data_IF_640033255881
#
_entry.id   IF_640033255881
#
_cell.length_a   1.000
_cell.length_b   1.000
_cell.length_c   1.000
_cell.angle_alpha   90.00
_cell.angle_beta   90.00
_cell.angle_gamma   90.00
#
_symmetry.space_group_name_H-M   'P 1'
#
loop_
_entity.id
_entity.type
_entity.pdbx_description
1 polymer ?
#
# COMPACT_ATOMS: atom_id res chain seq x y z
N UNK A 1 14.52 -0.15 36.76
CA UNK A 1 13.81 0.75 35.79
C UNK A 1 14.27 0.21 34.37
N UNK A 2 13.72 0.26 33.54
CA UNK A 2 13.94 -0.06 31.85
C UNK A 2 14.12 1.38 31.60
N UNK A 3 15.19 1.87 30.42
CA UNK A 3 15.88 3.18 30.53
C UNK A 3 16.20 2.75 28.70
N UNK A 4 15.51 1.91 28.38
CA UNK A 4 15.04 1.89 27.03
C UNK A 4 13.50 2.23 26.24
N UNK A 5 13.46 2.58 25.19
CA UNK A 5 12.39 2.20 24.59
C UNK A 5 11.72 1.40 24.54
N UNK A 6 9.92 1.17 23.89
CA UNK A 6 9.44 0.23 23.57
C UNK A 6 9.81 -0.74 22.86
N UNK A 7 9.89 -1.94 22.63
CA UNK A 7 10.24 -3.10 21.34
C UNK A 7 9.86 -2.41 20.24
N UNK A 8 10.64 -2.29 19.35
CA UNK A 8 10.63 -1.80 17.78
C UNK A 8 9.80 -0.59 17.11
N UNK A 9 10.08 0.40 19.03
CA UNK A 9 10.40 1.99 18.52
C UNK A 9 11.70 1.89 18.76
N UNK A 10 12.59 3.75 18.93
CA UNK A 10 13.88 3.91 18.68
C UNK A 10 13.84 5.33 19.08
N UNK A 11 14.53 6.08 19.92
CA UNK A 11 15.01 7.15 20.31
C UNK A 11 15.84 7.30 19.05
N UNK A 12 16.11 8.55 18.65
CA UNK A 12 17.54 9.64 17.98
C UNK A 12 18.47 10.42 18.36
N UNK A 13 19.20 9.96 18.19
CA UNK A 13 20.44 10.92 18.84
C UNK A 13 20.27 12.31 17.75
N UNK A 14 21.26 12.95 17.89
CA UNK A 14 20.65 14.69 17.42
C UNK A 14 21.62 14.56 15.65
N UNK A 15 22.62 13.82 15.53
CA UNK A 15 23.30 13.84 14.25
C UNK A 15 22.37 12.90 13.51
N UNK A 16 21.69 11.56 13.94
CA UNK A 16 20.66 10.99 13.71
C UNK A 16 19.10 11.58 12.79
N UNK A 17 18.88 12.27 14.04
CA UNK A 17 17.86 13.56 13.95
C UNK A 17 17.74 14.57 12.90
N UNK A 18 19.33 14.97 12.80
CA UNK A 18 20.20 16.08 11.68
C UNK A 18 19.74 15.23 10.47
N UNK A 19 20.08 14.13 10.41
CA UNK A 19 19.65 13.36 8.88
C UNK A 19 19.02 13.64 8.40
N UNK A 20 17.65 12.72 9.17
CA UNK A 20 16.10 12.94 8.91
C UNK A 20 15.62 13.46 8.65
N UNK A 21 15.83 15.17 9.03
CA UNK A 21 14.88 16.00 8.58
C UNK A 21 15.97 16.76 7.78
N UNK A 22 16.81 16.39 7.41
CA UNK A 22 17.54 16.96 5.61
C UNK A 22 16.99 16.04 4.61
N UNK A 23 16.97 14.55 5.06
CA UNK A 23 16.29 13.88 4.23
C UNK A 23 14.79 14.53 3.82
N UNK A 24 14.20 14.25 4.73
CA UNK A 24 12.52 14.60 4.69
C UNK A 24 12.56 15.96 4.14
N UNK A 25 13.61 16.78 4.83
CA UNK A 25 13.02 18.13 3.43
C UNK A 25 13.61 18.40 1.75
N UNK A 26 14.58 17.12 1.41
CA UNK A 26 14.49 17.21 0.27
C UNK A 26 13.40 16.69 -0.26
N UNK A 27 13.23 15.62 0.11
CA UNK A 27 11.68 15.10 -0.37
C UNK A 27 10.38 15.69 -0.17
N UNK A 28 10.28 16.83 0.80
CA UNK A 28 9.28 17.86 0.32
C UNK A 28 9.75 19.28 -0.47
N UNK A 29 10.59 19.05 -0.86
CA UNK A 29 10.89 20.23 -1.85
C UNK A 29 10.45 19.84 -3.20
N UNK A 30 10.66 18.72 -3.44
CA UNK A 30 10.41 17.68 -4.69
C UNK A 30 8.52 18.16 -4.94
N UNK A 31 7.84 17.71 -3.58
CA UNK A 31 7.20 17.37 -3.68
C UNK A 31 5.81 18.52 -4.30
N UNK A 32 6.33 19.59 -3.24
CA UNK A 32 5.80 20.98 -3.25
C UNK A 32 6.12 21.41 -4.92
N UNK A 33 7.40 21.23 -5.17
CA UNK A 33 7.94 21.65 -6.96
C UNK A 33 6.72 21.27 -7.56
N UNK A 34 6.38 19.78 -7.55
CA UNK A 34 5.28 19.31 -8.22
C UNK A 34 4.05 19.69 -7.81
N UNK A 35 3.51 20.41 -6.77
CA UNK A 35 2.56 21.65 -6.61
C UNK A 35 1.23 20.16 -6.02
N UNK A 36 2.04 20.23 -4.85
CA UNK A 36 1.28 19.05 -3.79
C UNK A 36 1.22 20.13 -2.14
N UNK A 37 0.59 19.97 -1.93
CA UNK A 37 -0.17 21.13 -0.40
C UNK A 37 0.17 20.30 0.64
N UNK A 38 0.95 20.24 2.13
CA UNK A 38 0.99 19.82 3.19
C UNK A 38 -0.04 19.82 3.90
N UNK A 39 -0.66 19.36 4.54
CA UNK A 39 -1.51 19.09 5.84
C UNK A 39 -1.37 18.39 6.56
N UNK A 40 -1.72 18.48 7.31
CA UNK A 40 -1.46 16.95 8.96
C UNK A 40 -3.01 16.92 9.19
N UNK A 41 -2.96 15.81 9.58
CA UNK A 41 -3.65 14.84 10.55
C UNK A 41 -3.32 14.51 11.79
N UNK A 42 -4.70 14.67 12.60
CA UNK A 42 -4.20 13.41 14.25
C UNK A 42 -3.82 11.73 14.20
N UNK A 43 -2.66 11.72 15.25
CA UNK A 43 -2.22 10.35 15.43
C UNK A 43 -3.30 9.74 15.55
N UNK A 44 -4.34 9.69 16.75
CA UNK A 44 -5.64 8.98 17.40
C UNK A 44 -6.47 9.46 16.61
N UNK A 45 -7.14 8.27 16.18
CA UNK A 45 -8.51 7.85 15.07
C UNK A 45 -9.07 7.22 15.66
N UNK A 46 -10.58 7.26 15.53
CA UNK A 46 -11.84 6.69 15.90
C UNK A 46 -11.79 5.03 15.80
N UNK A 47 -11.94 3.87 16.89
CA UNK A 47 -11.98 2.48 16.46
C UNK A 47 -12.92 2.50 15.28
N UNK A 48 -13.85 3.19 15.05
CA UNK A 48 -15.19 2.40 14.04
C UNK A 48 -14.30 3.39 12.45
N UNK A 49 -13.54 4.36 12.81
CA UNK A 49 -12.59 4.87 11.59
C UNK A 49 -11.84 3.73 10.56
N UNK A 50 -10.95 3.50 11.90
CA UNK A 50 -9.99 2.34 11.54
C UNK A 50 -10.46 1.17 11.06
N UNK A 51 -11.39 0.67 11.58
CA UNK A 51 -12.32 -0.61 10.97
C UNK A 51 -12.88 -0.40 9.98
N UNK A 52 -12.76 0.48 9.48
CA UNK A 52 -13.19 1.00 7.84
C UNK A 52 -12.51 1.00 6.38
N UNK A 53 -10.89 0.55 7.41
CA UNK A 53 -10.38 -0.39 6.41
C UNK A 53 -10.06 -1.43 5.98
N UNK A 54 -10.63 -2.24 4.64
CA UNK A 54 -10.99 -3.16 4.03
C UNK A 54 -9.58 -4.16 3.88
N UNK A 55 -9.97 -4.74 5.07
CA UNK A 55 -8.65 -5.90 4.84
C UNK A 55 -8.18 -6.38 6.84
N UNK A 56 -9.00 -7.78 7.12
CA UNK A 56 -9.12 -8.25 8.40
C UNK A 56 -7.37 -7.84 8.87
N UNK A 57 -6.11 -8.37 8.05
CA UNK A 57 -4.81 -8.51 8.63
C UNK A 57 -4.41 -6.82 9.15
N UNK A 58 -5.11 -5.97 9.24
CA UNK A 58 -5.03 -4.55 9.32
C UNK A 58 -4.99 -4.23 10.70
N UNK A 59 -6.62 -4.36 11.34
CA UNK A 59 -6.90 -4.48 11.76
C UNK A 59 -6.00 -5.18 13.48
N UNK A 60 -5.10 -5.83 13.21
CA UNK A 60 -4.41 -6.54 13.87
C UNK A 60 -3.33 -5.89 13.99
N UNK A 61 -2.97 -4.72 12.78
CA UNK A 61 -2.04 -3.76 13.57
C UNK A 61 -2.10 -2.72 13.95
N UNK A 62 -3.43 -2.58 14.77
CA UNK A 62 -3.85 -1.15 15.40
C UNK A 62 -3.04 -1.47 16.50
N UNK A 63 -2.66 -0.04 17.25
CA UNK A 63 -2.72 0.00 18.30
C UNK A 63 -3.25 0.79 19.07
N UNK A 64 -4.81 -0.05 20.53
CA UNK A 64 -5.65 0.35 20.79
C UNK A 64 -5.64 1.31 21.89
N UNK A 65 -6.16 2.18 22.03
CA UNK A 65 -6.00 3.13 23.41
C UNK A 65 -7.47 2.71 23.95
N UNK A 66 -7.14 2.43 24.82
CA UNK A 66 -8.10 1.66 26.36
C UNK A 66 -9.34 3.12 26.41
N UNK A 67 -10.30 3.26 26.70
CA UNK A 67 -11.16 4.35 27.28
C UNK A 67 -10.69 4.29 28.61
N UNK A 68 -11.02 5.22 29.71
CA UNK A 68 -10.77 6.20 30.80
C UNK A 68 -12.04 6.16 31.20
N UNK A 69 -11.94 6.14 32.77
CA UNK A 69 -12.89 6.29 33.77
C UNK A 69 -14.03 5.16 33.43
N UNK A 70 -15.19 5.77 33.89
CA UNK A 70 -16.44 4.98 34.22
C UNK A 70 -16.99 4.41 33.10
N UNK A 71 -16.31 4.84 31.84
CA UNK A 71 -16.50 3.64 30.58
C UNK A 71 -15.71 2.60 30.00
N UNK A 72 -14.61 2.50 31.34
CA UNK A 72 -13.64 1.64 30.86
C UNK A 72 -14.46 0.57 31.82
N UNK A 73 -14.46 1.22 32.74
CA UNK A 73 -15.34 0.09 34.39
C UNK A 73 -16.40 -0.26 33.56
N UNK A 74 -17.24 0.30 32.93
CA UNK A 74 -18.60 -0.19 32.46
C UNK A 74 -18.63 -1.17 31.68
N UNK A 75 -17.53 -1.25 31.00
CA UNK A 75 -17.40 -2.11 29.80
C UNK A 75 -16.14 -3.42 29.94
N UNK A 76 -15.86 -3.24 31.11
CA UNK A 76 -15.12 -4.59 31.82
C UNK A 76 -16.17 -5.65 32.67
N UNK A 77 -17.27 -4.34 33.53
CA UNK A 77 -18.41 -4.99 33.99
C UNK A 77 -19.16 -5.73 33.40
N UNK A 78 -19.07 -5.61 31.77
CA UNK A 78 -19.94 -5.62 31.02
C UNK A 78 -19.35 -7.18 30.46
N UNK A 79 -17.96 -7.27 30.73
CA UNK A 79 -17.52 -8.51 30.17
C UNK A 79 -17.07 -8.29 28.35
N UNK A 80 -17.62 -7.23 27.90
CA UNK A 80 -17.12 -6.85 26.37
C UNK A 80 -15.75 -6.30 26.17
N UNK A 81 -14.88 -7.13 26.07
CA UNK A 81 -14.06 -7.07 26.01
C UNK A 81 -13.49 -6.04 24.08
N UNK A 82 -14.36 -6.11 23.47
CA UNK A 82 -14.36 -5.89 22.13
C UNK A 82 -14.60 -4.37 22.16
N UNK A 83 -15.01 -3.60 23.34
CA UNK A 83 -15.55 -2.02 23.63
C UNK A 83 -14.28 -1.96 24.45
N UNK A 84 -13.40 -2.05 25.17
CA UNK A 84 -12.21 -1.50 25.90
C UNK A 84 -12.18 -0.67 25.30
N UNK A 85 -11.79 -0.12 23.96
CA UNK A 85 -11.00 0.69 23.27
C UNK A 85 -12.22 1.36 22.32
N UNK A 86 -12.14 3.04 22.21
CA UNK A 86 -12.84 3.25 21.28
C UNK A 86 -11.73 4.42 20.89
N UNK A 87 -10.53 4.31 20.86
CA UNK A 87 -9.36 5.30 19.93
C UNK A 87 -8.38 3.99 19.67
N UNK A 88 -7.65 4.19 18.34
CA UNK A 88 -6.52 3.66 18.22
C UNK A 88 -5.30 4.62 17.38
N UNK A 89 -4.07 4.39 17.36
CA UNK A 89 -2.94 4.75 16.68
C UNK A 89 -3.13 4.35 14.95
N UNK A 90 -3.20 5.44 14.59
CA UNK A 90 -2.83 5.30 12.48
C UNK A 90 -2.03 4.62 12.38
N UNK A 91 -2.36 3.46 11.64
CA UNK A 91 -1.32 2.69 10.98
C UNK A 91 -0.61 2.90 9.68
N UNK A 92 -1.42 3.77 8.75
CA UNK A 92 -1.00 4.46 7.73
C UNK A 92 -1.77 6.03 7.48
N UNK A 93 -1.40 6.80 6.62
CA UNK A 93 -2.19 8.03 6.87
C UNK A 93 -2.64 8.36 5.59
N UNK A 94 -3.36 7.49 4.97
CA UNK A 94 -4.29 6.97 3.81
C UNK A 94 -5.63 7.12 4.42
N UNK A 95 -6.17 6.38 5.37
CA UNK A 95 -7.57 6.36 6.33
C UNK A 95 -7.67 8.12 6.63
N UNK A 96 -6.86 8.46 7.29
CA UNK A 96 -7.15 9.66 8.08
C UNK A 96 -6.88 10.66 7.30
N UNK A 97 -6.10 10.30 6.11
CA UNK A 97 -6.80 11.54 4.24
C UNK A 97 -8.09 11.01 4.34
N UNK A 98 -8.71 9.80 4.06
CA UNK A 98 -9.82 9.84 3.34
C UNK A 98 -10.77 10.36 4.23
N UNK A 99 -10.96 10.25 5.46
CA UNK A 99 -11.41 11.26 6.75
C UNK A 99 -11.79 12.59 6.24
N UNK A 100 -10.43 13.33 6.03
CA UNK A 100 -9.66 14.45 6.04
C UNK A 100 -10.86 15.18 4.83
N UNK A 101 -10.33 14.53 3.75
CA UNK A 101 -10.98 15.21 2.33
C UNK A 101 -12.60 15.16 2.67
N UNK A 102 -13.20 13.51 3.25
CA UNK A 102 -14.34 13.50 3.19
C UNK A 102 -15.38 14.52 3.87
N UNK A 103 -14.51 15.10 5.33
CA UNK A 103 -14.93 15.53 5.96
C UNK A 103 -14.96 17.84 5.26
N UNK A 104 -13.75 17.68 4.44
CA UNK A 104 -13.77 19.01 3.74
C UNK A 104 -13.79 19.36 2.32
N UNK A 105 -14.24 18.02 2.02
CA UNK A 105 -14.51 18.28 -0.01
C UNK A 105 -14.99 19.40 -0.92
N UNK A 106 -15.93 20.26 0.06
CA UNK A 106 -16.56 21.15 -0.63
C UNK A 106 -15.27 22.80 -0.67
N UNK A 107 -14.68 23.02 0.04
CA UNK A 107 -13.61 23.42 0.14
C UNK A 107 -11.83 23.06 -0.37
N UNK A 108 -11.69 22.07 -0.73
CA UNK A 108 -10.83 21.43 -1.20
C UNK A 108 -10.54 22.13 -2.83
N UNK A 109 -9.48 22.09 -3.41
CA UNK A 109 -9.65 21.85 -4.78
C UNK A 109 -9.26 20.67 -5.40
N UNK A 110 -10.03 20.31 -6.89
CA UNK A 110 -10.36 19.20 -7.43
C UNK A 110 -9.40 19.34 -8.87
N UNK A 111 -8.44 18.13 -9.04
CA UNK A 111 -8.18 17.62 -7.98
C UNK A 111 -7.38 18.24 -6.96
N UNK A 112 -7.18 17.49 -5.92
CA UNK A 112 -6.55 17.03 -4.85
C UNK A 112 -4.98 17.03 -5.01
N UNK A 113 -3.96 17.72 -4.73
CA UNK A 113 -2.65 16.79 -4.49
C UNK A 113 -2.25 17.63 -3.38
N UNK A 114 -2.44 16.46 -2.15
CA UNK A 114 -1.46 16.22 -1.23
C UNK A 114 -0.34 15.67 -1.07
N UNK A 115 0.16 16.60 0.54
CA UNK A 115 1.70 15.79 1.23
C UNK A 115 1.11 15.73 2.39
N UNK A 116 1.33 14.59 3.24
CA UNK A 116 1.67 14.12 4.65
C UNK A 116 3.07 13.44 4.67
N UNK A 117 3.26 13.77 5.95
CA UNK A 117 4.69 13.76 6.39
C UNK A 117 4.73 13.42 7.79
N UNK A 118 4.36 12.18 8.71
CA UNK A 118 4.31 12.03 10.06
C UNK A 118 4.31 10.65 10.41
N UNK A 119 4.53 10.38 11.52
CA UNK A 119 4.49 9.06 12.13
C UNK A 119 3.22 8.60 12.09
N UNK A 120 3.30 7.16 12.08
CA UNK A 120 2.49 5.87 12.00
C UNK A 120 2.96 4.83 12.99
N UNK A 121 1.99 3.59 13.05
CA UNK A 121 1.92 2.82 14.19
C UNK A 121 1.57 1.74 13.93
N UNK A 122 2.38 0.93 14.01
CA UNK A 122 1.95 -0.86 13.75
C UNK A 122 2.40 -1.62 14.99
N UNK A 123 1.15 -2.57 15.00
CA UNK A 123 1.70 -3.70 16.72
C UNK A 123 2.29 -4.63 16.17
N UNK A 124 2.89 -4.75 15.07
CA UNK A 124 3.21 -6.10 14.68
C UNK A 124 4.74 -6.48 15.13
N UNK A 125 5.16 -7.51 14.74
CA UNK A 125 6.16 -8.26 15.78
C UNK A 125 7.36 -7.11 14.72
N UNK A 126 8.15 -6.82 15.53
CA UNK A 126 9.59 -6.24 14.71
C UNK A 126 10.46 -7.19 14.49
N UNK A 127 11.40 -6.46 13.20
CA UNK A 127 12.64 -7.37 13.05
C UNK A 127 13.26 -6.12 12.18
N UNK A 128 14.20 -6.42 11.47
CA UNK A 128 15.38 -6.01 11.11
C UNK A 128 14.32 -4.67 9.52
N UNK A 129 14.84 -3.67 9.74
CA UNK A 129 13.87 -2.84 8.55
C UNK A 129 11.88 -2.85 8.87
N UNK A 130 12.12 -2.80 10.25
CA UNK A 130 10.38 -3.15 10.30
C UNK A 130 10.24 -2.36 11.91
N UNK A 131 9.73 -1.15 12.26
CA UNK A 131 9.94 -0.68 13.68
C UNK A 131 8.14 -0.36 13.74
N UNK A 132 8.04 -0.47 14.87
CA UNK A 132 6.37 -0.53 14.89
C UNK A 132 5.80 1.11 15.07
N UNK A 133 7.14 2.21 15.14
CA UNK A 133 6.85 3.76 15.04
C UNK A 133 7.63 3.81 14.12
N UNK A 134 7.44 4.27 12.89
CA UNK A 134 7.93 5.21 11.83
C UNK A 134 7.38 6.04 11.06
N UNK A 135 8.24 7.66 10.04
CA UNK A 135 7.26 8.15 8.99
C UNK A 135 6.96 7.72 8.40
N UNK A 136 6.25 7.89 7.71
CA UNK A 136 5.63 7.76 6.30
C UNK A 136 5.83 9.15 5.37
N UNK A 137 6.38 9.41 4.10
CA UNK A 137 6.25 10.57 3.72
C UNK A 137 5.15 10.21 2.17
N UNK A 138 4.24 10.50 2.81
CA UNK A 138 2.84 10.10 1.28
C UNK A 138 2.39 11.46 0.31
N UNK A 139 2.01 11.51 -0.47
CA UNK A 139 1.59 11.83 -1.36
C UNK A 139 0.28 11.47 -2.19
N UNK A 140 -0.17 12.15 -2.40
CA UNK A 140 -1.73 11.72 -2.82
C UNK A 140 -2.35 12.76 -4.28
N UNK A 141 -3.27 12.02 -4.61
CA UNK A 141 -3.78 13.37 -5.96
C UNK A 141 -5.54 12.30 -5.64
N UNK A 142 -6.48 13.26 -4.89
CA UNK A 142 -8.15 13.16 -4.99
C UNK A 142 -8.46 14.00 -5.84
N UNK A 143 -9.99 13.09 -6.35
CA UNK A 143 -10.35 13.81 -7.29
C UNK A 143 -9.79 13.89 -9.29
N UNK A 144 -9.12 12.77 -8.99
CA UNK A 144 -8.22 12.43 -11.32
C UNK A 144 -8.33 11.03 -11.10
N UNK A 145 -9.56 10.91 -12.16
CA UNK A 145 -9.66 8.99 -12.43
C UNK A 145 -8.67 8.68 -13.46
N UNK A 146 -7.99 9.87 -14.02
CA UNK A 146 -7.11 9.61 -15.25
C UNK A 146 -6.16 8.85 -14.66
N UNK A 147 -5.23 7.48 -15.66
CA UNK A 147 -4.07 7.34 -15.42
C UNK A 147 -2.85 8.15 -15.58
N UNK A 148 -2.68 9.30 -15.81
CA UNK A 148 -2.26 10.62 -15.42
C UNK A 148 -1.57 10.61 -14.09
N UNK A 149 -2.62 10.61 -13.24
CA UNK A 149 -2.44 10.32 -11.63
C UNK A 149 -1.65 9.57 -11.50
N UNK A 150 -1.26 8.40 -11.51
CA UNK A 150 -0.59 7.27 -11.65
C UNK A 150 1.02 7.48 -12.16
N UNK A 151 1.12 8.04 -13.49
CA UNK A 151 1.99 8.48 -13.84
C UNK A 151 2.70 9.29 -12.98
N UNK A 152 2.05 10.25 -12.97
CA UNK A 152 2.30 11.90 -11.75
C UNK A 152 3.04 11.34 -10.77
N UNK A 153 2.36 10.34 -10.03
CA UNK A 153 2.71 10.08 -8.29
C UNK A 153 4.22 8.70 -8.31
N UNK A 154 3.87 8.39 -9.55
CA UNK A 154 5.46 7.50 -9.94
C UNK A 154 6.64 8.34 -9.88
N UNK A 155 6.44 9.43 -11.30
CA UNK A 155 7.39 10.45 -11.04
C UNK A 155 8.11 11.54 -10.34
N UNK A 156 7.35 11.58 -9.53
CA UNK A 156 7.39 12.44 -8.46
C UNK A 156 8.05 11.92 -7.45
N UNK A 157 7.50 10.41 -6.85
CA UNK A 157 8.24 9.71 -6.05
C UNK A 157 9.50 9.24 -6.23
N UNK A 158 9.59 8.70 -7.58
CA UNK A 158 11.35 8.61 -8.69
C UNK A 158 11.58 9.88 -8.15
N UNK A 159 11.63 11.14 -8.24
CA UNK A 159 12.62 12.36 -8.42
C UNK A 159 12.48 12.84 -6.63
N UNK A 160 11.93 12.21 -6.02
CA UNK A 160 11.99 12.39 -4.64
C UNK A 160 13.25 11.48 -4.59
N UNK A 161 13.06 10.18 -4.55
CA UNK A 161 14.30 8.72 -4.46
C UNK A 161 15.85 9.32 -5.17
N UNK A 162 15.56 9.96 -6.21
CA UNK A 162 16.69 10.41 -7.10
C UNK A 162 17.68 11.68 -6.22
N UNK A 163 16.64 12.68 -5.95
CA UNK A 163 16.99 13.82 -5.01
C UNK A 163 18.17 13.53 -3.79
N UNK A 164 17.28 12.36 -2.97
CA UNK A 164 17.98 12.00 -1.68
C UNK A 164 19.10 10.47 -2.07
N UNK A 165 19.36 10.39 -3.42
CA UNK A 165 20.65 9.65 -3.61
C UNK A 165 20.27 8.17 -3.89
N UNK A 166 19.25 8.19 -3.96
CA UNK A 166 18.75 6.32 -4.33
C UNK A 166 18.97 6.26 -6.48
N UNK A 167 19.57 5.36 -6.50
CA UNK A 167 20.13 5.35 -7.57
C UNK A 167 19.72 3.83 -8.24
N UNK A 168 19.60 3.05 -9.11
CA UNK A 168 19.62 1.65 -10.03
C UNK A 168 18.50 0.82 -9.56
N UNK A 169 17.16 1.91 -8.98
CA UNK A 169 16.07 1.12 -8.46
C UNK A 169 14.69 0.75 -9.62
N UNK A 170 14.41 -0.07 -9.10
CA UNK A 170 12.82 -0.22 -10.07
C UNK A 170 11.71 -0.09 -9.51
N UNK A 171 10.98 0.67 -11.05
CA UNK A 171 9.67 0.64 -10.30
C UNK A 171 8.82 -0.38 -10.53
N UNK A 172 8.40 -1.39 -10.06
CA UNK A 172 7.34 -2.51 -10.28
C UNK A 172 5.77 -1.85 -10.54
N UNK A 173 5.19 -2.30 -11.20
CA UNK A 173 3.94 -1.77 -11.72
C UNK A 173 2.97 -3.14 -11.80
N UNK A 174 1.23 -2.81 -11.83
CA UNK A 174 0.67 -4.07 -11.95
C UNK A 174 -1.21 -3.27 -11.70
N UNK A 175 -1.90 -4.10 -12.07
CA UNK A 175 -3.13 -3.61 -11.57
C UNK A 175 -3.67 -4.91 -11.24
N UNK A 176 -4.27 -4.78 -10.08
CA UNK A 176 -4.96 -5.63 -9.49
C UNK A 176 -6.53 -6.11 -10.07
N UNK A 177 -6.97 -5.28 -10.37
CA UNK A 177 -8.29 -5.93 -11.86
C UNK A 177 -7.96 -6.35 -12.74
N UNK A 178 -6.81 -6.72 -13.42
CA UNK A 178 -6.04 -7.27 -14.63
C UNK A 178 -5.69 -8.79 -14.07
N UNK A 179 -5.00 -8.85 -13.14
CA UNK A 179 -4.93 -9.77 -12.06
C UNK A 179 -6.17 -10.91 -11.76
N UNK A 180 -6.92 -9.86 -11.07
CA UNK A 180 -8.49 -10.57 -10.61
C UNK A 180 -9.01 -11.09 -11.63
N UNK A 181 -9.10 -10.48 -12.81
CA UNK A 181 -10.34 -11.07 -14.06
C UNK A 181 -9.28 -11.95 -14.33
N UNK A 182 -7.85 -12.12 -14.53
CA UNK A 182 -7.60 -13.18 -15.17
C UNK A 182 -7.38 -14.78 -14.32
N UNK A 183 -7.38 -13.91 -13.05
CA UNK A 183 -8.08 -15.63 -11.83
C UNK A 183 -9.46 -15.97 -12.34
N UNK A 184 -10.22 -15.25 -12.21
CA UNK A 184 -11.69 -15.35 -12.70
C UNK A 184 -11.95 -16.42 -13.55
N UNK A 185 -11.39 -16.21 -14.94
CA UNK A 185 -11.27 -17.15 -16.41
C UNK A 185 -10.89 -18.09 -16.02
N UNK A 186 -9.82 -18.56 -15.00
CA UNK A 186 -9.36 -19.76 -14.86
C UNK A 186 -10.16 -20.42 -14.11
N UNK A 187 -11.61 -19.45 -13.26
CA UNK A 187 -12.45 -20.24 -12.31
C UNK A 187 -12.30 -20.14 -10.78
N UNK A 188 -11.36 -19.34 -10.51
CA UNK A 188 -11.48 -18.70 -9.28
C UNK A 188 -12.77 -18.48 -8.72
N UNK A 189 -13.21 -18.20 -7.57
CA UNK A 189 -14.78 -17.63 -7.56
C UNK A 189 -14.12 -16.29 -6.85
N UNK A 190 -15.29 -15.12 -7.00
CA UNK A 190 -15.20 -13.79 -6.68
C UNK A 190 -14.82 -13.80 -5.09
N UNK A 191 -15.02 -14.44 -4.55
CA UNK A 191 -14.60 -14.27 -2.61
C UNK A 191 -13.45 -15.02 -2.59
N UNK A 192 -13.02 -15.77 -3.09
CA UNK A 192 -11.61 -16.76 -3.19
C UNK A 192 -10.31 -15.24 -3.25
N UNK A 193 -10.68 -14.87 -4.41
CA UNK A 193 -9.81 -13.70 -5.31
C UNK A 193 -8.56 -13.17 -4.45
N UNK A 194 -8.86 -12.65 -3.09
CA UNK A 194 -7.46 -11.97 -2.47
C UNK A 194 -6.74 -13.14 -1.82
N UNK A 195 -7.61 -14.20 -1.32
CA UNK A 195 -6.74 -15.12 -0.45
C UNK A 195 -5.55 -15.76 -1.91
N UNK A 196 -6.34 -16.18 -3.18
CA UNK A 196 -5.20 -16.70 -4.66
C UNK A 196 -4.02 -15.65 -4.85
N UNK A 197 -4.43 -14.30 -4.50
CA UNK A 197 -3.80 -12.73 -5.16
C UNK A 197 -2.70 -12.88 -3.97
N UNK A 198 -3.25 -13.23 -2.40
CA UNK A 198 -1.90 -13.43 -1.19
C UNK A 198 -0.96 -14.62 -1.72
N UNK A 199 -1.40 -15.87 -1.84
CA UNK A 199 -0.53 -16.77 -2.31
C UNK A 199 0.19 -16.42 -3.88
N UNK A 200 -0.26 -15.79 -4.92
CA UNK A 200 0.45 -15.41 -6.34
C UNK A 200 1.39 -14.38 -5.79
N UNK A 201 1.21 -13.51 -4.32
CA UNK A 201 2.43 -12.84 -4.86
C UNK A 201 3.78 -13.50 -3.59
N UNK A 202 3.48 -14.34 -3.06
CA UNK A 202 4.85 -15.32 -2.79
C UNK A 202 5.77 -16.50 -4.04
N UNK A 203 4.62 -15.99 -5.54
CA UNK A 203 5.54 -16.81 -6.42
C UNK A 203 6.70 -16.44 -6.63
N UNK A 204 7.77 -15.28 -6.55
CA UNK A 204 9.14 -14.98 -6.40
C UNK A 204 9.73 -15.81 -5.00
N UNK A 205 9.36 -16.45 -4.62
CA UNK A 205 9.70 -16.89 -3.28
C UNK A 205 9.52 -18.22 -2.99
N UNK A 206 8.30 -18.49 -3.73
CA UNK A 206 8.14 -20.12 -3.55
C UNK A 206 7.83 -20.76 -5.14
N UNK A 207 8.16 -20.27 -6.04
CA UNK A 207 7.59 -21.13 -7.54
C UNK A 207 7.13 -21.12 -7.44
N UNK A 208 5.99 -21.74 -8.81
CA UNK A 208 5.30 -22.52 -9.19
C UNK A 208 4.45 -23.42 -8.68
N UNK A 209 5.45 -24.23 -8.42
CA UNK A 209 5.08 -25.65 -7.34
C UNK A 209 4.49 -25.24 -6.44
N UNK A 210 4.91 -24.26 -5.63
CA UNK A 210 4.59 -23.55 -4.10
C UNK A 210 3.42 -22.68 -4.09
N UNK A 211 3.17 -22.14 -5.08
CA UNK A 211 1.97 -21.35 -5.26
C UNK A 211 0.72 -22.99 -5.54
N UNK A 212 1.42 -23.64 -6.25
CA UNK A 212 -0.35 -24.97 -6.35
C UNK A 212 -0.06 -25.83 -5.07
N UNK A 213 0.64 -25.93 -4.26
CA UNK A 213 0.93 -27.07 -3.24
C UNK A 213 -0.04 -25.72 -2.23
N UNK A 214 0.04 -24.75 -1.62
CA UNK A 214 -0.56 -23.78 -0.89
C UNK A 214 -2.11 -23.72 -1.50
N UNK A 215 -2.00 -23.11 -2.92
CA UNK A 215 -3.89 -23.55 -3.00
C UNK A 215 -4.67 -24.43 -3.08
N UNK A 216 -3.92 -25.57 -2.89
CA UNK A 216 -4.41 -27.00 -2.85
C UNK A 216 -4.71 -27.52 -1.37
N UNK A 217 -3.57 -26.94 -0.43
CA UNK A 217 -3.54 -26.74 0.95
C UNK A 217 -4.99 -25.88 1.37
N UNK A 218 -5.32 -24.72 0.76
CA UNK A 218 -6.54 -23.70 0.96
C UNK A 218 -7.94 -24.56 0.19
N UNK A 219 -7.86 -25.68 -0.54
CA UNK A 219 -9.24 -26.06 -0.30
C UNK A 219 -9.43 -25.39 -2.43
N UNK A 220 -8.49 -24.82 -2.68
CA UNK A 220 -9.12 -23.75 -3.90
C UNK A 220 -9.43 -25.28 -5.42
N UNK A 221 -10.69 -24.54 -5.75
CA UNK A 221 -10.87 -25.55 -7.41
C UNK A 221 -9.91 -25.85 -8.11
N UNK A 222 -9.52 -27.77 -7.87
CA UNK A 222 -8.72 -28.20 -8.57
C UNK A 222 -8.14 -27.52 -9.82
N UNK A 223 -9.37 -27.60 -11.31
CA UNK A 223 -9.11 -26.99 -12.00
C UNK A 223 -8.72 -25.69 -12.62
N UNK A 224 -9.32 -24.96 -11.09
CA UNK A 224 -8.31 -23.69 -11.46
C UNK A 224 -7.23 -23.25 -11.17
N UNK A 225 -6.75 -24.20 -10.55
CA UNK A 225 -5.43 -24.18 -9.61
C UNK A 225 -4.47 -25.14 -10.75
N UNK A 226 -5.03 -26.24 -11.30
CA UNK A 226 -4.03 -26.61 -12.28
C UNK A 226 -4.06 -25.85 -13.79
N UNK A 227 -4.85 -24.71 -14.34
CA UNK A 227 -4.79 -23.67 -14.94
C UNK A 227 -3.78 -22.91 -14.80
N UNK A 228 -3.97 -22.55 -13.42
CA UNK A 228 -3.06 -21.43 -12.81
C UNK A 228 -1.70 -22.05 -12.98
N UNK A 229 -1.23 -23.32 -12.60
CA UNK A 229 -0.25 -23.89 -12.33
C UNK A 229 0.30 -24.02 -14.09
N UNK A 230 -0.50 -24.37 -14.94
CA UNK A 230 0.09 -24.63 -16.01
C UNK A 230 -0.01 -23.10 -16.82
N UNK A 231 -0.39 -22.55 -16.69
CA UNK A 231 -0.09 -20.50 -17.31
C UNK A 231 1.03 -20.09 -16.83
N UNK A 232 1.62 -20.60 -15.55
CA UNK A 232 2.70 -20.12 -14.50
C UNK A 232 3.85 -21.29 -15.40
N UNK A 233 3.44 -22.33 -15.39
CA UNK A 233 4.67 -23.44 -16.01
C UNK A 233 5.17 -23.16 -17.28
N UNK A 234 4.70 -22.15 -18.48
CA UNK A 234 4.74 -21.32 -19.89
C UNK A 234 5.84 -20.39 -19.64
N UNK A 235 6.16 -20.10 -17.80
CA UNK A 235 7.43 -18.81 -17.82
C UNK A 235 7.23 -17.26 -18.33
N UNK A 236 6.24 -17.21 -18.84
CA UNK A 236 6.64 -15.41 -19.74
C UNK A 236 5.26 -15.18 -19.55
N UNK A 237 4.89 -14.82 -18.08
CA UNK A 237 3.82 -13.71 -17.33
C UNK A 237 3.69 -12.53 -17.64
N UNK A 238 4.15 -12.25 -19.14
CA UNK A 238 3.49 -10.91 -19.47
C UNK A 238 2.29 -10.43 -19.76
N UNK A 239 2.48 -9.05 -19.72
CA UNK A 239 1.00 -8.04 -19.77
C UNK A 239 0.42 -8.63 -20.61
N UNK A 240 0.52 -9.12 -21.89
CA UNK A 240 0.03 -9.28 -23.40
C UNK A 240 -0.84 -10.77 -22.81
N UNK A 241 -0.08 -11.49 -22.08
CA UNK A 241 -0.22 -12.94 -21.54
C UNK A 241 -1.49 -12.45 -20.71
N UNK A 242 -1.14 -11.89 -19.68
CA UNK A 242 -2.59 -11.75 -18.76
C UNK A 242 -3.56 -10.86 -19.17
N UNK A 243 -3.26 -9.59 -19.90
CA UNK A 243 -4.67 -9.22 -20.30
C UNK A 243 -5.24 -9.80 -21.33
N UNK A 244 -4.84 -10.67 -22.17
CA UNK A 244 -6.01 -11.81 -22.81
C UNK A 244 -6.63 -12.59 -22.54
N UNK A 245 -6.53 -12.63 -21.20
CA UNK A 245 -7.52 -13.10 -20.02
C UNK A 245 -8.22 -12.42 -19.51
N UNK A 246 -8.08 -11.18 -19.63
CA UNK A 246 -9.13 -10.25 -18.55
C UNK A 246 -10.48 -9.35 -19.43
N UNK A 247 -11.22 -9.27 -18.70
CA UNK A 247 -12.40 -9.38 -19.46
C UNK A 247 -12.68 -8.15 -20.01
N UNK A 248 -11.59 -7.31 -19.48
CA UNK A 248 -12.09 -5.64 -19.61
C UNK A 248 -10.62 -4.89 -20.32
N UNK A 249 -10.77 -4.80 -21.48
CA UNK A 249 -8.74 -4.78 -22.32
C UNK A 249 -8.71 -3.03 -21.87
N UNK A 250 -9.61 -1.76 -21.65
CA UNK A 250 -9.20 -0.76 -21.21
C UNK A 250 -8.16 -0.76 -19.90
N UNK A 251 -8.23 -1.47 -19.14
CA UNK A 251 -7.50 -1.77 -17.68
C UNK A 251 -6.04 -1.72 -18.19
N UNK A 252 -6.16 -2.81 -19.42
CA UNK A 252 -4.91 -3.45 -20.11
C UNK A 252 -4.07 -1.94 -20.74
N UNK A 253 -5.12 -1.62 -21.16
CA UNK A 253 -4.44 -0.54 -21.86
C UNK A 253 -4.37 1.15 -21.07
N UNK A 254 -4.66 0.97 -20.39
CA UNK A 254 -4.18 2.04 -18.96
C UNK A 254 -2.95 1.64 -18.51
N UNK A 255 -2.84 0.40 -18.04
CA UNK A 255 -1.66 -0.10 -17.38
C UNK A 255 -0.46 -0.10 -18.43
N UNK A 256 -0.57 -0.32 -19.84
CA UNK A 256 0.27 -0.29 -21.02
C UNK A 256 0.82 1.39 -20.89
N UNK A 257 -0.29 2.21 -21.32
CA UNK A 257 0.12 3.62 -20.87
C UNK A 257 0.60 4.02 -20.04
N UNK A 258 0.33 3.78 -18.46
CA UNK A 258 1.60 4.17 -17.49
C UNK A 258 2.82 3.60 -17.08
N UNK A 259 3.02 2.41 -17.70
CA UNK A 259 4.22 1.46 -18.29
C UNK A 259 4.89 2.76 -19.09
N UNK A 260 4.54 2.75 -20.26
CA UNK A 260 5.32 3.78 -21.27
C UNK A 260 5.50 4.90 -20.88
N UNK A 261 4.66 5.74 -20.57
CA UNK A 261 4.90 7.33 -20.03
C UNK A 261 6.28 7.63 -18.55
N UNK A 262 5.98 6.35 -17.88
CA UNK A 262 6.69 6.61 -17.02
C UNK A 262 8.14 5.86 -17.12
N UNK A 263 7.98 4.97 -17.54
CA UNK A 263 9.32 4.44 -18.52
C UNK A 263 10.30 5.84 -19.24
N UNK A 264 9.33 6.52 -20.11
CA UNK A 264 9.77 7.63 -21.17
C UNK A 264 10.29 9.22 -19.68
N UNK A 265 9.69 9.14 -18.55
CA UNK A 265 10.20 10.07 -17.83
C UNK A 265 10.83 9.58 -16.88
N UNK A 266 11.39 8.04 -16.97
CA UNK A 266 12.44 7.22 -16.25
C UNK A 266 13.73 8.52 -17.13
N UNK A 267 13.92 8.22 -18.14
CA UNK A 267 15.19 8.96 -18.89
C UNK A 267 16.34 7.78 -18.74
N UNK A 268 16.22 6.86 -18.41
CA UNK A 268 17.68 5.71 -18.01
C UNK A 268 18.11 5.79 -16.61
N UNK A 269 17.67 6.77 -15.54
CA UNK A 269 17.98 7.10 -14.29
C UNK A 269 17.41 5.62 -13.50
N UNK A 270 16.67 5.11 -13.93
CA UNK A 270 15.75 4.16 -12.81
C UNK A 270 14.84 3.21 -14.10
N UNK A 271 14.65 2.09 -13.57
CA UNK A 271 13.66 0.60 -14.25
C UNK A 271 12.52 1.37 -14.20
N UNK A 272 11.22 1.13 -15.15
CA UNK A 272 10.20 0.32 -14.76
C UNK A 272 9.86 -0.47 -15.69
N UNK A 273 9.21 -1.82 -14.70
CA UNK A 273 8.75 -2.95 -14.99
C UNK A 273 7.28 -3.08 -14.89
N UNK A 274 6.92 -4.24 -15.63
CA UNK A 274 5.87 -5.10 -15.53
C UNK A 274 5.74 -6.07 -14.11
N UNK A 275 5.03 -5.92 -13.37
CA UNK A 275 5.43 -7.17 -12.10
C UNK A 275 4.03 -7.76 -11.86
N UNK A 276 3.52 -9.18 -12.83
CA UNK A 276 2.28 -9.61 -12.72
C UNK A 276 2.55 -10.08 -11.01
N UNK A 277 3.32 -11.02 -9.83
CA UNK A 277 3.11 -11.26 -9.13
C UNK A 277 2.99 -9.89 -7.67
N UNK A 278 3.25 -8.81 -8.15
CA UNK A 278 2.77 -7.85 -7.65
C UNK A 278 1.45 -7.23 -6.57
N UNK A 279 1.08 -7.45 -5.78
CA UNK A 279 -0.59 -7.59 -5.26
C UNK A 279 -0.70 -6.44 -4.51
N UNK A 280 0.62 -6.17 -3.39
CA UNK A 280 0.09 -4.97 -2.62
C UNK A 280 -0.60 -5.77 -1.20
N UNK A 281 0.24 -5.83 -0.10
CA UNK A 281 -0.72 -6.05 1.06
C UNK A 281 -1.86 -4.93 1.70
N UNK A 282 -2.21 -3.86 0.99
CA UNK A 282 -2.75 -3.12 1.82
C UNK A 282 -4.59 -3.49 0.91
N UNK A 283 -5.48 -3.60 1.36
CA UNK A 283 -6.78 -4.22 1.31
C UNK A 283 -7.33 -3.57 0.20
N UNK A 284 -7.08 -2.05 0.52
CA UNK A 284 -8.14 -1.15 0.32
C UNK A 284 -7.88 -0.40 -1.09
N UNK A 285 -6.87 -0.94 -2.17
CA UNK A 285 -6.41 -0.98 -3.26
C UNK A 285 -7.41 -1.23 -3.88
N UNK A 286 -7.40 -0.93 -5.13
CA UNK A 286 -8.78 -0.97 -5.96
C UNK A 286 -7.92 -1.26 -7.80
N UNK A 287 -7.20 -0.48 -7.92
CA UNK A 287 -6.83 -0.69 -9.17
C UNK A 287 -5.24 -0.78 -9.15
N UNK A 288 -4.99 0.17 -10.18
CA UNK A 288 -2.85 -0.17 -10.06
C UNK A 288 -2.34 0.21 -8.80
N UNK A 289 -1.05 -0.28 -8.96
CA UNK A 289 -0.51 -0.87 -7.60
C UNK A 289 1.26 -0.26 -8.10
N UNK A 290 1.82 0.14 -7.53
CA UNK A 290 3.33 0.10 -7.85
C UNK A 290 4.47 -0.05 -7.01
N UNK A 291 5.47 -0.62 -6.62
CA UNK A 291 6.11 -0.90 -5.48
C UNK A 291 7.86 -0.26 -6.32
N UNK A 292 8.74 0.24 -5.37
CA UNK A 292 9.85 0.61 -5.67
C UNK A 292 10.39 0.02 -4.92
N UNK A 293 11.23 -0.82 -5.72
CA UNK A 293 12.73 -1.61 -4.94
C UNK A 293 13.52 -1.43 -5.26
N UNK A 294 14.81 -1.48 -4.43
CA UNK A 294 16.07 -0.70 -4.48
C UNK A 294 17.08 -1.89 -4.20
N UNK A 295 18.23 -2.35 -4.55
CA UNK A 295 19.12 -3.23 -4.72
C UNK A 295 19.67 -3.78 -3.18
N UNK A 296 20.12 -2.35 -2.84
CA UNK A 296 20.83 -2.02 -1.32
C UNK A 296 19.82 -2.67 -0.22
N UNK A 297 18.50 -2.92 -0.44
CA UNK A 297 17.81 -2.79 0.64
C UNK A 297 16.74 -4.22 0.42
N UNK A 298 16.24 -4.62 1.88
CA UNK A 298 15.91 -6.02 1.46
C UNK A 298 14.15 -5.93 1.41
N UNK A 299 13.55 -4.99 0.88
CA UNK A 299 12.32 -4.27 0.62
C UNK A 299 11.80 -3.09 0.26
N UNK A 300 10.94 -2.81 -0.44
CA UNK A 300 10.39 -1.74 -0.88
C UNK A 300 10.73 -0.60 -0.10
N UNK A 301 11.28 0.60 -0.71
CA UNK A 301 11.79 1.51 -0.38
C UNK A 301 10.27 2.48 -0.25
N UNK A 302 9.33 2.54 -1.60
CA UNK A 302 8.36 2.91 -2.10
C UNK A 302 7.20 2.38 -2.39
N UNK A 303 5.89 2.61 -2.61
CA UNK A 303 4.91 2.45 -2.82
C UNK A 303 3.73 2.77 -3.04
N UNK A 304 2.96 2.35 -3.63
CA UNK A 304 1.50 2.71 -3.63
C UNK A 304 0.07 2.12 -4.75
N UNK A 305 -0.91 2.99 -4.51
CA UNK A 305 -1.86 2.44 -5.84
C UNK A 305 -3.13 2.93 -5.65
N UNK A 306 -4.18 3.28 -6.80
CA UNK A 306 -5.45 3.52 -6.44
C UNK A 306 -6.44 3.08 -5.61
N UNK A 307 -7.22 3.77 -5.26
CA UNK A 307 -8.29 3.48 -3.84
C UNK A 307 -9.27 4.51 -3.70
N UNK A 308 -10.21 4.03 -5.02
CA UNK A 308 -11.51 4.64 -5.52
C UNK A 308 -12.24 4.59 -3.83
N UNK A 309 -12.28 3.88 -3.46
CA UNK A 309 -13.58 3.09 -2.37
C UNK A 309 -13.37 3.80 -0.74
N UNK A 310 -12.03 4.64 -0.66
CA UNK A 310 -11.69 4.80 0.78
C UNK A 310 -12.82 6.11 1.34
N UNK A 311 -12.95 7.12 0.23
CA UNK A 311 -13.95 8.39 0.56
C UNK A 311 -15.25 7.76 0.88
N UNK A 312 -15.78 7.22 0.07
CA UNK A 312 -17.12 6.56 0.08
C UNK A 312 -17.60 6.47 1.11
N UNK A 313 -16.41 5.50 2.64
CA UNK A 313 -17.14 5.32 3.43
C UNK A 313 -17.19 6.22 4.84
N UNK A 314 -16.50 7.44 4.18
CA UNK A 314 -17.22 8.67 5.31
C UNK A 314 -18.01 9.52 5.06
#
# INVERSE_FOLDING_TARGET
MKIQPLKGMRDLLPAEQALRDYIQGQILEVYRAAGFERISTPMLEDMENLDKSEGGENLNLIFKVLKRGEKLTAALDAGNYSQLADMGLRYDLTLPLSRYYAANRNVLPTPFKVIQTDRVFRAERPQKGRLREFVQCDIDILGDESPNAEVELIDVTARALLKIGFDGFTVNINDRRILRGMLESMGFAPDTLDSVCITFDKMDKVGPEGVRAELTEKQMPPAAVDALAAFLAEGDVTLEAVAARCSDPAIADDLKYVLKAAGRLAEGKYKVAYCPSLVRGQGYYTGMVFEVVCPQFAGAVAGGGRYDNMVGKF
#
